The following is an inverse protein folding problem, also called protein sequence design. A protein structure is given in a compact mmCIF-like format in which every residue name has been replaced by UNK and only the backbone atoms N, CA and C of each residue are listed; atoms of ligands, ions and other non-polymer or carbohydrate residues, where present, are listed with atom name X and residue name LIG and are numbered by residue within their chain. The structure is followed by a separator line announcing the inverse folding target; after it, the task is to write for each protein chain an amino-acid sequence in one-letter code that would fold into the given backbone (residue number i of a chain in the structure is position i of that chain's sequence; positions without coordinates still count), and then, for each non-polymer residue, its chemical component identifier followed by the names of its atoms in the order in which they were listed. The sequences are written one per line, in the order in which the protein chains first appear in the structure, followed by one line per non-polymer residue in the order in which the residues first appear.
data_IF_404882620684
#
_entry.id   IF_404882620684
#
_cell.length_a   1.000
_cell.length_b   1.000
_cell.length_c   1.000
_cell.angle_alpha   90.00
_cell.angle_beta   90.00
_cell.angle_gamma   90.00
#
_symmetry.space_group_name_H-M   'P 1'
#
loop_
_entity.id
_entity.type
_entity.pdbx_description
1 polymer ?
#
# COMPACT_ATOMS: atom_id res chain seq x y z
N UNK A 1 1.40 -14.35 34.83
CA UNK A 1 2.12 -13.90 33.48
C UNK A 1 3.22 -13.23 33.43
N UNK A 2 4.24 -13.95 33.31
CA UNK A 2 5.65 -12.79 32.92
C UNK A 2 5.65 -12.65 31.43
N UNK A 3 5.59 -11.11 31.64
CA UNK A 3 5.32 -10.38 30.30
C UNK A 3 6.78 -10.25 29.80
N UNK A 4 7.48 -11.16 29.22
CA UNK A 4 9.24 -10.34 28.81
C UNK A 4 8.83 -8.99 27.44
N UNK A 5 9.65 -8.28 27.92
CA UNK A 5 9.65 -6.50 27.01
C UNK A 5 10.26 -6.97 26.02
N UNK A 6 9.94 -6.64 24.72
CA UNK A 6 10.95 -5.98 23.28
C UNK A 6 12.01 -6.29 24.05
N UNK A 7 12.71 -5.66 24.81
CA UNK A 7 14.24 -4.92 24.72
C UNK A 7 15.06 -6.59 25.51
N UNK A 8 14.47 -6.87 26.56
CA UNK A 8 14.75 -8.09 26.92
C UNK A 8 15.08 -9.37 25.83
N UNK A 9 14.33 -9.10 24.95
CA UNK A 9 13.81 -10.17 23.74
C UNK A 9 15.08 -10.17 22.96
N UNK A 10 15.48 -8.89 23.13
CA UNK A 10 16.71 -8.32 22.05
C UNK A 10 17.77 -8.44 22.60
N UNK A 11 18.29 -8.47 23.97
CA UNK A 11 19.12 -8.65 24.81
C UNK A 11 19.53 -9.98 24.42
N UNK A 12 18.40 -10.87 25.35
CA UNK A 12 18.78 -11.96 25.30
C UNK A 12 19.02 -13.15 23.89
N UNK A 13 18.26 -12.61 23.28
CA UNK A 13 18.16 -13.54 21.94
C UNK A 13 18.68 -13.32 21.00
N UNK A 14 18.59 -11.97 20.52
CA UNK A 14 18.67 -11.52 18.87
C UNK A 14 20.05 -10.90 18.81
N UNK A 15 20.66 -10.59 20.08
CA UNK A 15 22.39 -9.88 20.15
C UNK A 15 23.39 -11.21 20.17
N UNK A 16 23.31 -12.40 20.60
CA UNK A 16 23.90 -13.42 20.87
C UNK A 16 24.10 -13.94 18.96
N UNK A 17 22.79 -13.80 18.66
CA UNK A 17 22.51 -14.55 17.63
C UNK A 17 23.74 -13.52 16.37
N UNK A 18 23.33 -11.99 16.44
CA UNK A 18 23.81 -11.52 15.76
C UNK A 18 25.34 -11.09 15.90
N UNK A 19 26.03 -11.22 17.01
CA UNK A 19 27.65 -11.46 17.39
C UNK A 19 28.11 -13.12 16.80
N UNK A 20 27.21 -13.87 16.50
CA UNK A 20 27.49 -15.35 16.43
C UNK A 20 27.39 -14.99 14.43
N UNK A 21 26.59 -14.21 13.78
CA UNK A 21 25.88 -14.48 12.52
C UNK A 21 25.72 -13.30 12.26
N UNK A 22 26.33 -12.09 11.14
CA UNK A 22 26.72 -11.07 10.93
C UNK A 22 24.75 -11.07 9.90
N UNK A 23 23.85 -9.93 9.98
CA UNK A 23 22.93 -9.73 9.54
C UNK A 23 23.08 -9.58 7.97
N UNK A 24 22.43 -9.96 6.77
CA UNK A 24 22.26 -10.07 5.81
C UNK A 24 22.67 -8.37 5.11
N UNK A 25 22.33 -7.39 5.86
CA UNK A 25 22.36 -6.15 5.70
C UNK A 25 23.00 -5.30 6.86
N UNK A 26 23.79 -4.22 6.85
CA UNK A 26 23.43 -3.31 8.07
C UNK A 26 22.20 -2.81 8.33
N UNK A 27 21.41 -2.42 7.47
CA UNK A 27 19.81 -1.78 7.94
C UNK A 27 18.84 -2.08 6.62
N UNK A 28 17.79 -2.88 7.17
CA UNK A 28 16.34 -2.76 6.21
C UNK A 28 15.67 -1.94 6.52
N UNK A 29 15.39 -1.08 5.12
CA UNK A 29 15.23 -0.18 4.50
C UNK A 29 13.67 -0.47 3.43
N UNK A 30 12.50 0.17 3.83
CA UNK A 30 12.20 0.36 2.34
C UNK A 30 12.41 1.30 1.38
N UNK A 31 11.71 1.49 0.10
CA UNK A 31 12.31 2.05 -0.89
C UNK A 31 12.21 3.56 -0.56
N UNK A 32 11.40 3.94 0.35
CA UNK A 32 11.41 5.42 1.01
C UNK A 32 12.14 5.78 1.75
N UNK A 33 12.67 4.91 2.27
CA UNK A 33 13.84 5.03 3.48
C UNK A 33 13.76 4.96 5.26
N UNK A 34 12.43 4.54 4.62
CA UNK A 34 12.11 3.90 6.40
C UNK A 34 12.48 2.95 6.66
N UNK A 35 13.35 2.41 7.96
CA UNK A 35 13.90 1.58 8.87
C UNK A 35 13.18 0.83 9.03
N UNK A 36 12.97 -0.44 9.11
CA UNK A 36 12.27 -1.91 9.38
C UNK A 36 13.14 -2.56 10.55
N UNK A 37 12.64 -2.47 11.57
CA UNK A 37 12.59 -3.56 12.80
C UNK A 37 12.40 -5.02 12.51
N UNK A 38 13.22 -5.56 13.56
CA UNK A 38 13.53 -7.20 13.34
C UNK A 38 11.93 -7.62 13.98
N UNK A 39 11.40 -6.88 14.57
CA UNK A 39 10.07 -7.32 15.23
C UNK A 39 9.07 -6.58 15.57
N UNK A 40 8.00 -6.36 15.23
CA UNK A 40 6.97 -5.30 15.92
C UNK A 40 5.62 -6.11 16.36
N UNK A 41 5.74 -6.17 17.64
CA UNK A 41 4.65 -6.59 18.99
C UNK A 41 3.71 -6.02 19.08
N UNK A 42 3.09 -6.18 20.30
CA UNK A 42 1.84 -5.20 20.84
C UNK A 42 2.63 -4.03 21.54
N UNK A 43 4.01 -4.36 22.47
CA UNK A 43 4.63 -2.67 22.67
C UNK A 43 4.91 -1.40 21.58
N UNK A 44 4.52 -2.23 20.00
CA UNK A 44 4.81 -1.05 19.38
C UNK A 44 3.64 -0.61 18.67
N UNK A 45 2.41 -1.13 18.89
CA UNK A 45 1.15 -1.08 18.67
C UNK A 45 0.30 -0.13 19.99
N UNK A 46 0.84 -0.19 20.82
CA UNK A 46 0.19 0.29 22.01
C UNK A 46 0.72 2.44 22.07
N UNK A 47 1.66 1.85 21.57
CA UNK A 47 2.28 3.72 20.82
C UNK A 47 1.56 4.38 20.25
N UNK A 48 0.80 3.91 19.23
CA UNK A 48 -0.43 4.13 18.38
C UNK A 48 -1.78 4.46 19.08
N UNK A 49 -2.18 5.53 19.18
CA UNK A 49 -3.34 6.22 19.88
C UNK A 49 -4.45 5.56 19.21
N UNK A 50 -5.53 5.15 19.96
CA UNK A 50 -6.75 3.89 19.18
C UNK A 50 -7.14 5.16 18.76
N UNK A 51 -7.89 6.42 19.24
CA UNK A 51 -8.20 7.70 18.57
C UNK A 51 -7.60 8.00 17.05
N UNK A 52 -6.11 7.62 16.72
CA UNK A 52 -5.37 7.76 15.56
C UNK A 52 -5.69 6.66 14.34
N UNK A 53 -6.62 5.77 14.96
CA UNK A 53 -7.06 4.75 13.94
C UNK A 53 -8.16 4.82 13.79
N UNK A 54 -9.24 5.12 14.21
CA UNK A 54 -10.68 5.18 14.57
C UNK A 54 -11.13 4.69 13.74
N UNK A 55 -12.55 4.59 13.58
CA UNK A 55 -13.64 3.91 13.07
C UNK A 55 -13.69 4.31 11.15
N UNK A 56 -14.14 3.07 10.46
CA UNK A 56 -13.99 3.42 9.33
C UNK A 56 -15.18 4.76 9.08
N UNK A 57 -15.52 5.72 8.29
CA UNK A 57 -16.12 6.55 8.16
C UNK A 57 -16.25 7.83 8.75
N UNK A 58 -15.44 7.61 9.56
CA UNK A 58 -15.02 8.78 10.71
C UNK A 58 -13.92 9.72 10.78
N UNK A 59 -12.84 10.82 11.08
CA UNK A 59 -12.01 11.37 11.06
C UNK A 59 -11.60 10.61 12.11
N UNK A 60 -10.12 10.41 11.28
CA UNK A 60 -9.39 10.57 10.46
C UNK A 60 -8.71 9.84 9.43
N UNK A 61 -9.89 8.78 8.90
CA UNK A 61 -10.08 7.83 8.08
C UNK A 61 -9.19 7.13 7.99
N UNK A 62 -8.16 6.72 8.52
CA UNK A 62 -7.49 6.13 8.81
C UNK A 62 -7.58 4.39 8.60
N UNK A 63 -8.74 4.17 8.54
CA UNK A 63 -9.27 2.44 8.27
C UNK A 63 -9.98 3.31 6.87
N UNK A 64 -10.50 3.93 6.40
CA UNK A 64 -10.98 4.15 5.53
C UNK A 64 -12.22 5.07 5.16
N UNK A 65 -12.92 5.73 4.05
CA UNK A 65 -13.28 7.12 3.62
C UNK A 65 -14.47 6.48 4.20
N UNK A 66 -15.11 5.34 3.94
CA UNK A 66 -16.71 4.63 3.31
C UNK A 66 -16.71 3.94 4.83
N UNK A 67 -18.06 4.56 5.75
CA UNK A 67 -18.16 2.78 6.79
C UNK A 67 -18.18 1.63 6.37
N UNK A 68 -19.00 1.75 5.12
CA UNK A 68 -19.32 -0.40 4.44
C UNK A 68 -18.34 -0.80 3.26
N UNK A 69 -17.15 0.58 3.10
CA UNK A 69 -15.74 0.45 2.09
C UNK A 69 -16.58 -0.84 0.87
N UNK A 70 -15.79 -2.07 0.68
CA UNK A 70 -15.96 -2.95 -0.66
C UNK A 70 -16.65 -4.07 -0.05
N UNK A 71 -17.53 -3.82 1.11
CA UNK A 71 -19.08 -4.79 1.36
C UNK A 71 -19.96 -4.65 0.50
N UNK A 72 -20.13 -2.64 0.52
CA UNK A 72 -21.36 -2.35 -0.35
C UNK A 72 -21.02 -2.56 -1.71
N UNK A 73 -19.75 -1.37 -1.87
CA UNK A 73 -19.36 -1.46 -3.70
C UNK A 73 -18.16 -1.42 -4.03
N UNK A 74 -17.63 -2.30 -4.53
CA UNK A 74 -16.16 -2.63 -4.87
C UNK A 74 -15.57 -1.63 -5.55
N UNK A 75 -14.09 -1.23 -5.73
CA UNK A 75 -13.52 -0.18 -5.99
C UNK A 75 -13.92 -0.46 -7.55
N UNK A 76 -14.13 0.56 -7.81
CA UNK A 76 -14.24 0.87 -9.86
C UNK A 76 -12.62 0.73 -10.28
N UNK A 77 -12.80 -0.70 -11.22
CA UNK A 77 -11.73 -0.80 -11.63
C UNK A 77 -11.25 -0.24 -13.16
N UNK A 78 -10.65 0.79 -13.10
CA UNK A 78 -9.61 1.57 -14.09
C UNK A 78 -8.71 0.83 -14.75
N UNK A 79 -9.12 0.40 -15.55
CA UNK A 79 -8.19 0.49 -16.82
C UNK A 79 -8.10 1.73 -17.91
N UNK A 80 -7.00 1.77 -17.50
CA UNK A 80 -6.39 2.79 -18.49
C UNK A 80 -5.95 2.39 -20.60
N UNK A 81 -6.82 2.97 -20.78
CA UNK A 81 -6.91 2.35 -22.72
C UNK A 81 -6.90 3.85 -23.51
N UNK A 82 -5.93 3.61 -24.25
CA UNK A 82 -5.76 4.63 -25.37
C UNK A 82 -4.68 4.59 -26.27
N UNK A 83 -5.06 4.47 -27.58
CA UNK A 83 -4.18 4.18 -28.90
C UNK A 83 -3.93 5.57 -29.14
N UNK A 84 -3.52 6.05 -30.71
CA UNK A 84 -2.75 7.24 -31.44
C UNK A 84 -4.13 7.76 -32.21
N UNK A 85 -5.57 7.03 -32.46
CA UNK A 85 -6.44 7.43 -32.97
C UNK A 85 -7.26 7.08 -32.20
N UNK A 86 -8.12 8.34 -32.20
CA UNK A 86 -9.71 8.22 -31.66
C UNK A 86 -10.60 7.16 -31.81
N UNK A 87 -10.64 6.86 -32.94
CA UNK A 87 -11.45 5.41 -33.15
C UNK A 87 -10.91 4.56 -32.83
N UNK A 88 -9.39 3.90 -33.03
CA UNK A 88 -9.10 2.74 -32.46
C UNK A 88 -9.32 2.79 -31.27
N UNK A 89 -9.02 3.55 -29.86
CA UNK A 89 -9.49 3.86 -28.81
C UNK A 89 -10.91 3.58 -28.16
N UNK A 90 -12.06 4.46 -29.19
CA UNK A 90 -13.23 3.95 -29.11
C UNK A 90 -13.46 2.77 -29.20
N UNK A 91 -13.12 1.83 -30.16
CA UNK A 91 -13.17 0.58 -30.77
C UNK A 91 -12.69 -0.43 -29.12
N UNK A 92 -11.52 0.22 -28.49
CA UNK A 92 -11.02 -0.51 -27.14
C UNK A 92 -11.49 -0.48 -26.25
N UNK A 93 -12.43 0.91 -26.21
CA UNK A 93 -13.33 1.05 -24.94
C UNK A 93 -14.21 0.36 -25.13
N UNK A 94 -15.37 -0.18 -26.71
CA UNK A 94 -16.77 -1.25 -26.82
C UNK A 94 -15.84 -2.37 -26.09
N UNK A 95 -14.92 -2.27 -26.63
CA UNK A 95 -14.20 -3.99 -26.19
C UNK A 95 -14.13 -4.24 -24.67
N UNK A 96 -13.64 -3.39 -24.28
CA UNK A 96 -13.03 -3.22 -22.65
C UNK A 96 -14.70 -3.24 -21.80
N UNK A 97 -15.65 -2.68 -21.98
CA UNK A 97 -17.05 -2.44 -21.55
C UNK A 97 -18.02 -3.82 -21.48
N UNK A 98 -17.69 -4.43 -22.59
CA UNK A 98 -18.50 -5.71 -23.44
C UNK A 98 -17.80 -7.17 -21.93
N UNK A 99 -16.44 -6.83 -21.97
CA UNK A 99 -15.14 -7.61 -20.94
C UNK A 99 -15.65 -7.25 -19.76
N UNK A 100 -16.63 -6.38 -19.21
CA UNK A 100 -17.22 -6.28 -17.66
C UNK A 100 -16.88 -4.89 -16.94
N UNK A 101 -15.39 -4.32 -17.24
CA UNK A 101 -15.71 -3.44 -16.55
C UNK A 101 -15.83 -2.51 -17.21
N UNK A 102 -17.19 -1.58 -15.94
CA UNK A 102 -18.36 -0.49 -15.73
C UNK A 102 -17.86 1.28 -17.28
N UNK A 103 -16.38 1.12 -17.24
CA UNK A 103 -16.06 2.29 -16.94
C UNK A 103 -14.66 1.82 -18.04
N UNK A 104 -14.17 3.28 -19.03
CA UNK A 104 -12.04 2.91 -19.00
C UNK A 104 -11.98 4.72 -19.28
N UNK A 105 -10.65 4.78 -18.68
CA UNK A 105 -9.89 5.84 -19.04
C UNK A 105 -9.69 6.01 -20.05
N UNK A 106 -9.17 7.37 -20.61
CA UNK A 106 -8.68 7.76 -21.75
C UNK A 106 -7.45 8.75 -21.45
N UNK A 107 -6.42 7.69 -22.42
CA UNK A 107 -5.44 8.47 -21.88
C UNK A 107 -5.27 9.21 -23.40
N UNK A 108 -4.68 10.81 -23.53
CA UNK A 108 -4.47 11.27 -24.65
C UNK A 108 -3.04 11.59 -24.60
N UNK A 109 -2.39 11.06 -25.39
CA UNK A 109 -1.21 11.69 -25.72
C UNK A 109 -0.92 13.07 -25.68
N UNK A 110 0.56 14.05 -25.57
CA UNK A 110 0.43 15.39 -25.00
C UNK A 110 1.13 15.25 -26.68
N UNK A 111 0.80 15.63 -27.75
CA UNK A 111 1.55 16.54 -28.99
C UNK A 111 2.36 17.01 -28.82
N UNK A 112 3.52 16.76 -28.29
CA UNK A 112 4.84 17.49 -28.25
C UNK A 112 5.41 16.89 -29.42
N UNK A 113 5.42 17.82 -30.49
CA UNK A 113 6.19 17.26 -31.82
C UNK A 113 7.51 17.35 -32.06
N UNK A 114 8.36 17.73 -31.10
CA UNK A 114 9.86 17.63 -30.71
C UNK A 114 10.33 17.91 -29.12
N UNK A 115 10.93 16.45 -28.79
CA UNK A 115 11.59 16.76 -27.46
C UNK A 115 12.79 15.15 -27.99
N UNK A 116 14.30 15.19 -28.08
CA UNK A 116 14.92 14.87 -28.48
C UNK A 116 15.46 13.22 -27.25
#
# INVERSE_FOLDING_TARGET
MVHRTKRDWSDETLDPVRKRFDERKNQFKTSSDIEIDALYNEEDSRQRDSASIGYPGEYPFTRGVQPNMYRGRLWTMRQYAGLASPEESNKRYRYLLEQGPKWAECRVRSAHPNRI
#
